data_IF_038108429646
#
_entry.id   IF_038108429646
#
_cell.length_a   1.000
_cell.length_b   1.000
_cell.length_c   1.000
_cell.angle_alpha   90.00
_cell.angle_beta   90.00
_cell.angle_gamma   90.00
#
_symmetry.space_group_name_H-M   'P 1'
#
loop_
_entity.id
_entity.type
_entity.pdbx_description
1 polymer ?
#
# COMPACT_ATOMS: atom_id res chain seq x y z
N UNK A 1 -11.66 0.71 -7.37
CA UNK A 1 -10.41 0.17 -7.87
C UNK A 1 -10.26 -1.22 -7.55
N UNK A 2 -9.58 -1.84 -8.43
CA UNK A 2 -9.34 -3.40 -8.21
C UNK A 2 -8.48 -4.32 -7.41
N UNK A 3 -8.08 -4.83 -6.73
CA UNK A 3 -7.03 -5.40 -5.72
C UNK A 3 -6.61 -6.13 -6.33
N UNK A 4 -5.24 -6.87 -6.79
CA UNK A 4 -4.40 -7.68 -7.31
C UNK A 4 -3.63 -7.98 -6.25
N UNK A 5 -3.24 -9.30 -5.91
CA UNK A 5 -2.78 -9.79 -5.21
C UNK A 5 -3.11 -9.48 -3.44
N UNK A 6 -4.17 -9.33 -3.31
CA UNK A 6 -4.85 -9.52 -2.08
C UNK A 6 -4.30 -10.34 -0.90
N UNK A 7 -3.93 -12.15 -1.92
CA UNK A 7 -3.23 -12.76 -1.31
C UNK A 7 -1.80 -12.50 -0.68
N UNK A 8 -1.01 -11.10 -0.62
CA UNK A 8 -0.25 -10.83 0.09
C UNK A 8 -0.27 -10.72 1.49
N UNK A 9 -1.78 -9.93 1.31
CA UNK A 9 -2.15 -9.38 3.35
C UNK A 9 -2.18 -10.70 4.36
N UNK A 10 -2.75 -11.82 3.78
CA UNK A 10 -3.07 -12.61 5.41
C UNK A 10 -1.84 -13.28 5.85
N UNK A 11 -0.51 -13.57 5.07
CA UNK A 11 0.87 -13.92 5.23
C UNK A 11 1.11 -13.00 6.52
N UNK A 12 0.84 -11.23 6.61
CA UNK A 12 1.36 -10.06 7.01
C UNK A 12 0.79 -10.57 8.31
N UNK A 13 -0.69 -10.17 8.08
CA UNK A 13 -1.47 -10.09 9.52
C UNK A 13 -0.97 -11.67 10.55
N UNK A 14 -0.88 -12.49 9.52
CA UNK A 14 -0.58 -13.84 10.56
C UNK A 14 0.91 -13.61 11.85
N UNK A 15 1.62 -13.09 10.89
CA UNK A 15 2.48 -12.19 11.83
C UNK A 15 2.40 -11.45 12.73
N UNK A 16 1.36 -10.37 12.17
CA UNK A 16 1.23 -9.03 12.85
C UNK A 16 -0.32 -9.17 13.44
N UNK A 17 -0.90 -9.91 14.02
CA UNK A 17 -2.78 -9.87 13.70
C UNK A 17 -2.68 -8.40 14.17
N UNK A 18 -2.27 -7.41 14.87
CA UNK A 18 -2.76 -6.12 15.21
C UNK A 18 -3.37 -5.45 14.07
N UNK A 19 -2.70 -5.51 12.77
CA UNK A 19 -2.59 -4.83 11.39
C UNK A 19 -3.84 -5.56 10.81
N UNK A 20 -4.35 -6.56 11.10
CA UNK A 20 -5.31 -7.45 10.12
C UNK A 20 -6.63 -6.44 10.02
N UNK A 21 -7.58 -5.81 11.09
CA UNK A 21 -8.77 -4.86 11.31
C UNK A 21 -8.02 -3.73 9.99
N UNK A 22 -6.86 -2.99 10.39
CA UNK A 22 -6.96 -2.09 9.36
C UNK A 22 -6.41 -2.20 8.17
N UNK A 23 -5.35 -3.58 7.78
CA UNK A 23 -5.56 -3.56 6.21
C UNK A 23 -6.78 -4.39 5.82
N UNK A 24 -7.36 -5.03 6.38
CA UNK A 24 -8.90 -5.57 5.51
C UNK A 24 -9.48 -3.98 5.51
N UNK A 25 -9.86 -2.97 5.94
CA UNK A 25 -10.30 -1.53 5.97
C UNK A 25 -9.52 -0.80 4.91
N UNK A 26 -7.99 -1.04 4.95
CA UNK A 26 -7.43 -0.38 3.70
C UNK A 26 -7.88 -0.94 2.30
N UNK A 27 -8.51 -2.67 2.54
CA UNK A 27 -8.92 -2.86 1.06
C UNK A 27 -10.14 -2.32 0.53
N UNK A 28 -10.89 -2.60 1.88
CA UNK A 28 -12.31 -2.12 1.69
C UNK A 28 -12.57 -0.98 0.86
N UNK A 29 -12.18 0.22 1.45
CA UNK A 29 -11.55 1.60 1.10
C UNK A 29 -11.00 1.24 -0.87
N UNK A 30 -10.12 0.69 -1.05
CA UNK A 30 -9.54 0.75 -2.41
C UNK A 30 -10.54 0.01 -2.84
N UNK A 31 -10.95 -0.76 -2.69
CA UNK A 31 -12.31 -1.73 -3.61
C UNK A 31 -13.06 -1.08 -3.94
N UNK A 32 -13.92 -0.18 -3.11
CA UNK A 32 -15.09 0.43 -3.00
C UNK A 32 -15.25 1.62 -3.69
N UNK A 33 -13.72 2.33 -3.89
CA UNK A 33 -13.65 3.85 -4.82
C UNK A 33 -12.77 3.77 -6.01
N UNK A 34 -13.47 4.85 -6.93
CA UNK A 34 -12.73 4.82 -7.85
C UNK A 34 -12.10 6.31 -7.87
N UNK A 35 -10.45 6.05 -8.07
CA UNK A 35 -10.09 7.62 -8.05
C UNK A 35 -8.74 7.14 -9.86
N UNK A 36 -9.15 8.96 -10.23
CA UNK A 36 -8.58 8.92 -11.23
C UNK A 36 -7.38 8.95 -11.24
N UNK A 37 -6.67 9.46 -10.43
CA UNK A 37 -4.77 10.13 -10.44
C UNK A 37 -4.58 9.78 -8.80
N UNK A 38 -3.52 9.99 -8.66
CA UNK A 38 -2.79 10.62 -7.55
C UNK A 38 -3.17 11.41 -6.02
N UNK A 39 -3.84 12.61 -7.11
CA UNK A 39 -3.88 13.55 -6.15
C UNK A 39 -5.65 13.07 -5.72
N UNK A 40 -6.57 12.91 -6.45
CA UNK A 40 -7.54 11.96 -6.29
C UNK A 40 -7.93 11.02 -5.03
N UNK A 41 -6.99 9.93 -5.10
CA UNK A 41 -6.56 9.32 -4.39
C UNK A 41 -6.41 9.48 -2.51
N UNK A 42 -5.67 10.82 -2.22
CA UNK A 42 -4.98 11.16 -1.39
C UNK A 42 -6.43 11.64 -0.68
N UNK A 43 -7.39 11.98 -1.41
CA UNK A 43 -8.17 12.45 -0.33
C UNK A 43 -8.52 11.75 0.26
N UNK A 44 -8.80 10.27 0.07
CA UNK A 44 -9.21 9.17 0.85
C UNK A 44 -8.17 8.52 1.61
N UNK A 45 -6.93 8.50 0.92
CA UNK A 45 -5.51 8.38 1.75
C UNK A 45 -4.26 9.10 2.31
N UNK A 46 -4.66 10.33 3.04
CA UNK A 46 -4.24 11.44 2.89
C UNK A 46 -2.42 11.38 3.34
N UNK A 47 -2.13 10.18 3.67
CA UNK A 47 -1.00 10.55 4.51
C UNK A 47 -0.23 9.02 3.07
N UNK A 48 -1.03 8.74 2.09
CA UNK A 48 -0.30 8.24 0.99
C UNK A 48 1.26 9.00 0.22
N UNK A 49 1.93 8.41 -0.26
CA UNK A 49 3.03 9.30 -0.62
C UNK A 49 3.49 8.41 -2.43
N UNK A 50 3.85 9.19 -3.11
CA UNK A 50 4.43 8.72 -4.81
C UNK A 50 5.68 8.56 -4.23
N UNK A 51 6.61 7.41 -4.49
CA UNK A 51 7.36 6.99 -4.70
C UNK A 51 7.44 6.10 -5.83
N UNK A 52 8.05 7.04 -6.75
CA UNK A 52 7.85 6.38 -8.86
C UNK A 52 8.65 5.26 -8.56
N UNK A 53 7.91 4.40 -9.60
CA UNK A 53 6.79 3.98 -9.88
C UNK A 53 5.46 3.30 -8.64
N UNK A 54 6.14 3.59 -7.44
CA UNK A 54 5.52 2.95 -6.46
C UNK A 54 4.54 4.16 -5.51
N UNK A 55 3.24 3.78 -5.36
CA UNK A 55 2.56 4.33 -4.52
C UNK A 55 2.49 3.61 -2.92
N UNK A 56 2.87 4.35 -1.93
CA UNK A 56 3.22 4.02 -0.50
C UNK A 56 1.73 4.12 0.25
N UNK A 57 1.41 3.37 0.85
CA UNK A 57 0.58 3.79 1.99
C UNK A 57 0.61 3.08 3.72
N UNK A 58 0.42 4.42 4.17
CA UNK A 58 0.43 4.17 5.18
C UNK A 58 -0.87 3.30 6.18
N UNK A 59 -0.33 2.13 7.03
CA UNK A 59 -1.96 1.74 7.60
C UNK A 59 -1.39 1.28 9.28
N UNK A 60 -2.25 1.30 10.06
CA UNK A 60 -2.08 0.96 11.50
C UNK A 60 -1.67 2.00 12.27
N UNK A 61 -1.71 2.93 11.63
CA UNK A 61 -0.76 4.06 12.77
C UNK A 61 0.45 4.10 12.22
N UNK A 62 0.88 3.87 11.05
CA UNK A 62 2.52 3.97 11.00
C UNK A 62 2.99 2.32 11.25
N UNK A 63 1.97 1.46 11.52
CA UNK A 63 3.12 0.11 11.87
C UNK A 63 3.51 -0.68 10.51
N UNK A 64 2.21 -0.18 9.62
CA UNK A 64 2.44 -1.24 8.40
C UNK A 64 2.42 0.43 7.46
N UNK A 65 2.99 -0.67 6.38
CA UNK A 65 3.50 0.13 4.73
C UNK A 65 2.73 -0.70 4.08
N UNK A 66 1.97 -0.71 2.86
CA UNK A 66 1.70 -1.07 1.55
C UNK A 66 2.79 -0.43 0.31
N UNK A 67 3.40 -1.17 -0.32
CA UNK A 67 4.03 -0.92 -1.57
C UNK A 67 3.10 -1.72 -2.64
N UNK A 68 2.59 -0.56 -3.29
CA UNK A 68 1.72 -1.01 -4.61
C UNK A 68 2.29 -0.10 -5.67
N UNK A 69 1.28 -0.56 -6.98
CA UNK A 69 1.83 -0.28 -7.87
C UNK A 69 0.68 -0.18 -8.95
N UNK A 70 -0.06 1.10 -8.87
CA UNK A 70 -1.46 1.45 -9.46
C UNK A 70 -1.75 2.07 -10.95
N UNK A 71 -2.41 1.50 -11.72
CA UNK A 71 -3.04 2.10 -12.76
C UNK A 71 -4.04 2.68 -13.15
N UNK A 72 -4.34 3.85 -12.85
CA UNK A 72 -5.15 4.80 -12.92
C UNK A 72 -6.20 4.11 -13.87
N UNK A 73 -5.87 4.30 -15.49
CA UNK A 73 -6.67 4.58 -15.86
C UNK A 73 -7.65 2.72 -16.02
N UNK A 74 -6.68 2.12 -15.75
CA UNK A 74 -7.28 0.52 -15.88
C UNK A 74 -8.23 0.07 -14.51
N UNK A 75 -7.75 1.12 -13.53
CA UNK A 75 -8.61 1.09 -11.72
C UNK A 75 -8.32 -0.27 -11.47
N UNK A 76 -6.60 -0.63 -11.34
CA UNK A 76 -5.75 -1.49 -10.83
C UNK A 76 -5.07 -1.45 -9.75
N UNK A 77 -4.40 -2.04 -8.90
CA UNK A 77 -3.68 -1.46 -8.20
C UNK A 77 -3.27 -3.06 -7.52
N UNK A 78 -1.97 -3.31 -7.94
CA UNK A 78 -0.65 -4.02 -7.45
C UNK A 78 -0.30 -4.12 -5.98
N UNK A 79 -0.39 -5.12 -5.44
CA UNK A 79 0.38 -5.28 -4.23
C UNK A 79 1.76 -5.68 -4.25
N UNK A 80 2.84 -4.74 -4.20
CA UNK A 80 3.94 -5.56 -4.26
C UNK A 80 4.73 -5.65 -2.76
N UNK A 81 4.51 -5.46 -1.79
CA UNK A 81 5.20 -5.33 -0.40
C UNK A 81 3.95 -4.93 0.59
N UNK A 82 4.20 -6.10 1.32
CA UNK A 82 3.71 -5.36 2.65
C UNK A 82 4.18 -5.40 3.59
N UNK A 83 4.75 -4.57 4.38
CA UNK A 83 6.35 -3.96 5.29
C UNK A 83 5.63 -3.29 6.78
N UNK A 84 7.06 -4.16 7.59
CA UNK A 84 6.78 -3.52 9.13
C UNK A 84 7.17 -1.83 8.75
N UNK A 85 7.29 -0.89 9.70
CA UNK A 85 8.04 0.29 9.48
C UNK A 85 9.80 -0.16 9.37
N UNK A 86 10.96 -0.62 10.47
CA UNK A 86 11.72 -0.99 10.01
C UNK A 86 12.12 -1.64 8.57
N UNK A 87 11.10 -2.46 8.07
CA UNK A 87 11.55 -3.05 6.86
C UNK A 87 11.28 -2.18 6.18
N UNK A 88 10.13 -1.35 5.80
CA UNK A 88 10.50 -0.19 4.90
C UNK A 88 11.26 0.79 4.99
N UNK A 89 11.93 0.98 6.33
CA UNK A 89 13.00 2.01 6.03
C UNK A 89 14.27 0.99 4.89
N UNK A 90 14.34 -0.30 5.16
CA UNK A 90 15.54 -0.76 4.78
C UNK A 90 15.11 -0.65 3.06
N UNK A 91 14.14 -1.29 2.57
CA UNK A 91 13.35 -0.82 1.09
C UNK A 91 13.11 0.39 0.63
N UNK A 92 13.39 1.25 1.68
CA UNK A 92 13.50 3.01 1.15
C UNK A 92 15.00 3.72 0.91
N UNK A 93 15.93 2.48 1.65
CA UNK A 93 17.39 3.05 1.47
C UNK A 93 17.71 1.88 -0.17
N UNK A 94 17.56 0.80 -0.04
CA UNK A 94 17.49 0.21 -1.50
C UNK A 94 17.23 0.91 -2.78
N UNK A 95 16.23 1.73 -2.36
CA UNK A 95 14.85 2.35 -3.43
C UNK A 95 15.96 3.75 -3.92
N UNK A 96 16.70 4.61 -2.97
CA UNK A 96 17.47 5.42 -3.03
C UNK A 96 18.51 5.31 -3.37
N UNK A 97 19.26 4.14 -3.48
CA UNK A 97 20.69 4.03 -3.79
C UNK A 97 20.15 3.00 -5.52
N UNK A 98 18.99 2.92 -5.52
CA UNK A 98 19.02 2.46 -6.97
C UNK A 98 19.12 0.58 -6.87
N UNK A 99 18.40 0.34 -6.24
CA UNK A 99 18.50 -0.93 -5.79
C UNK A 99 17.06 -1.92 -6.12
N UNK A 100 16.23 -1.01 -6.54
CA UNK A 100 14.81 -1.41 -5.96
C UNK A 100 14.62 -0.40 -8.20
#
# INVERSE_FOLDING_TARGET
MHVISKSALPPFWAKHPASKGPLEAWYKLVKAGLYKDFSDLRRTFASADYVAPYTVFDVAGNNCRIIAVIHYNRQRLYIREVLTHPDYDRWSKLYRSGKI
#
